data_IF_524684515094
#
_entry.id   IF_524684515094
#
_cell.length_a   1.000
_cell.length_b   1.000
_cell.length_c   1.000
_cell.angle_alpha   90.00
_cell.angle_beta   90.00
_cell.angle_gamma   90.00
#
_symmetry.space_group_name_H-M   'P 1'
#
loop_
_entity.id
_entity.type
_entity.pdbx_description
1 polymer ?
#
# COMPACT_ATOMS: atom_id res chain seq x y z
N UNK A 1 10.51 9.57 -7.12
CA UNK A 1 11.31 8.45 -6.09
C UNK A 1 10.25 7.02 -6.02
N UNK A 2 9.18 7.24 -6.62
CA UNK A 2 8.26 5.59 -6.34
C UNK A 2 9.15 4.17 -7.41
N UNK A 3 9.47 5.25 -8.61
CA UNK A 3 10.21 4.37 -10.08
C UNK A 3 11.26 4.15 -9.49
N UNK A 4 11.78 5.06 -9.10
CA UNK A 4 13.50 4.42 -8.40
C UNK A 4 13.41 3.41 -7.25
N UNK A 5 12.81 3.24 -6.59
CA UNK A 5 12.60 2.37 -5.57
C UNK A 5 11.81 1.28 -5.58
N UNK A 6 11.31 1.15 -7.31
CA UNK A 6 10.90 -0.15 -7.97
C UNK A 6 12.10 -0.66 -8.75
N UNK A 7 12.67 0.21 -9.45
CA UNK A 7 14.03 -0.17 -9.80
C UNK A 7 15.31 -0.64 -9.08
N UNK A 8 15.31 -0.04 -7.32
CA UNK A 8 16.16 -0.60 -6.72
C UNK A 8 15.81 -1.96 -6.33
N UNK A 9 14.33 -2.14 -6.09
CA UNK A 9 14.05 -3.16 -5.68
C UNK A 9 14.27 -4.55 -6.68
N UNK A 10 14.66 -4.28 -7.61
CA UNK A 10 14.94 -5.53 -8.53
C UNK A 10 16.25 -5.90 -8.11
N UNK A 11 17.17 -5.38 -7.45
CA UNK A 11 18.48 -5.66 -7.16
C UNK A 11 18.87 -5.95 -5.44
N UNK A 12 18.11 -5.36 -4.66
CA UNK A 12 17.80 -5.70 -3.19
C UNK A 12 16.53 -5.68 -2.65
N UNK A 13 15.95 -6.51 -2.08
CA UNK A 13 15.16 -6.06 -1.28
C UNK A 13 14.84 -4.78 0.07
N UNK A 14 14.08 -4.16 -0.39
CA UNK A 14 13.74 -2.71 0.24
C UNK A 14 12.18 -3.16 1.19
N UNK A 15 12.57 -2.41 2.35
CA UNK A 15 11.43 -2.06 3.35
C UNK A 15 11.27 -0.82 3.54
N UNK A 16 10.05 -0.07 3.00
CA UNK A 16 9.57 1.47 3.10
C UNK A 16 8.65 1.64 4.09
N UNK A 17 8.72 2.08 4.78
CA UNK A 17 7.59 2.92 6.02
C UNK A 17 7.02 4.19 5.15
N UNK A 18 5.95 4.24 4.72
CA UNK A 18 5.60 5.93 4.40
C UNK A 18 4.05 5.89 5.22
N UNK A 19 4.03 7.10 4.89
CA UNK A 19 2.62 8.07 5.16
C UNK A 19 2.33 8.96 3.74
N UNK A 20 2.95 8.77 2.46
CA UNK A 20 2.64 9.52 1.70
C UNK A 20 1.71 8.46 0.60
N UNK A 21 0.74 9.01 0.61
CA UNK A 21 -0.42 8.57 -0.31
C UNK A 21 0.27 8.77 -1.50
N UNK A 22 0.76 9.27 -2.38
CA UNK A 22 1.27 9.60 -3.82
C UNK A 22 2.36 8.42 -3.94
N UNK A 23 3.06 8.02 -2.96
CA UNK A 23 4.00 6.78 -2.94
C UNK A 23 3.44 5.27 -3.08
N UNK A 24 2.08 5.42 -1.93
CA UNK A 24 1.38 4.40 -2.12
C UNK A 24 0.54 4.23 -3.63
N UNK A 25 0.30 5.30 -3.92
CA UNK A 25 -0.71 5.16 -5.77
C UNK A 25 0.38 4.80 -6.25
N UNK A 26 1.41 4.99 -6.45
CA UNK A 26 2.89 4.60 -7.07
C UNK A 26 2.63 2.77 -7.64
N UNK A 27 1.92 2.39 -6.35
CA UNK A 27 2.11 0.78 -5.94
C UNK A 27 0.51 0.04 -6.53
N UNK A 28 -0.21 1.19 -7.28
CA UNK A 28 -1.11 0.54 -7.60
C UNK A 28 -1.55 -0.51 -8.08
N UNK A 29 -0.56 -0.67 -8.94
CA UNK A 29 -0.24 -2.02 -10.34
C UNK A 29 -0.11 -3.17 -9.66
N UNK A 30 0.76 -2.92 -8.43
CA UNK A 30 1.50 -4.43 -7.64
C UNK A 30 0.81 -4.02 -5.81
N UNK A 31 -0.47 -3.83 -5.86
CA UNK A 31 -0.58 -3.63 -4.69
C UNK A 31 -0.38 -4.95 -3.25
N UNK A 32 0.41 -5.95 -3.65
CA UNK A 32 0.70 -6.97 -3.13
C UNK A 32 1.87 -6.44 -2.30
N UNK A 33 2.33 -5.51 -2.98
CA UNK A 33 3.86 -5.04 -1.97
C UNK A 33 3.21 -4.28 -0.93
N UNK A 34 2.53 -3.85 -0.60
CA UNK A 34 1.77 -2.86 0.38
C UNK A 34 1.43 -3.82 1.61
N UNK A 35 2.06 -3.50 2.30
CA UNK A 35 1.28 -4.26 3.73
C UNK A 35 0.85 -3.36 4.79
N UNK A 36 0.03 -3.24 5.22
CA UNK A 36 -1.22 -2.40 6.00
C UNK A 36 -0.72 -2.93 7.66
N UNK A 37 -0.67 -1.51 8.68
CA UNK A 37 0.00 -1.23 9.65
C UNK A 37 -0.97 -1.14 10.28
N UNK A 38 -1.47 -1.71 11.24
CA UNK A 38 -2.80 -0.91 12.53
C UNK A 38 -2.90 -1.55 13.66
N UNK A 39 -3.08 -0.98 14.71
CA UNK A 39 -3.01 -1.04 15.86
C UNK A 39 -4.55 -1.20 16.47
N UNK A 40 -5.03 -1.97 17.11
CA UNK A 40 -6.07 -2.23 18.73
C UNK A 40 -5.25 -2.42 19.66
N UNK A 41 -6.59 -3.18 20.33
CA UNK A 41 -6.36 -3.57 21.97
C UNK A 41 -6.04 -4.89 22.08
N UNK A 42 -5.50 -5.59 21.19
CA UNK A 42 -4.90 -6.72 20.96
C UNK A 42 -3.64 -6.57 20.53
N UNK A 43 -3.14 -5.67 20.21
CA UNK A 43 -1.63 -5.09 19.51
C UNK A 43 -1.60 -5.05 18.10
N UNK A 44 -0.50 -4.83 17.54
CA UNK A 44 -0.22 -3.85 16.13
C UNK A 44 -0.86 -5.51 15.39
N UNK A 45 -1.71 -5.44 14.10
CA UNK A 45 -1.92 -6.51 12.85
C UNK A 45 -0.83 -6.01 11.81
N UNK A 46 -0.47 -6.64 11.50
CA UNK A 46 0.15 -6.40 9.53
C UNK A 46 -0.62 -7.77 9.07
N UNK A 47 -1.06 -6.79 7.97
CA UNK A 47 -2.14 -7.08 7.07
C UNK A 47 -1.20 -6.89 5.23
N UNK A 48 -1.24 -7.86 4.63
CA UNK A 48 -0.48 -7.76 3.12
C UNK A 48 -2.45 -7.61 2.47
N UNK A 49 -2.09 -6.64 1.45
CA UNK A 49 -3.16 -6.38 0.28
C UNK A 49 -3.28 -7.43 -0.50
N UNK A 50 -4.50 -7.91 -0.98
CA UNK A 50 -4.62 -8.38 -2.12
C UNK A 50 -5.36 -7.89 -2.85
N UNK A 51 -4.94 -7.95 -4.68
CA UNK A 51 -5.44 -7.43 -5.55
C UNK A 51 -6.60 -7.72 -6.19
N UNK A 52 -7.42 -8.69 -5.35
CA UNK A 52 -8.81 -9.24 -5.89
C UNK A 52 -9.44 -8.75 -4.99
N UNK A 53 -9.00 -8.32 -3.55
CA UNK A 53 -10.03 -7.41 -2.90
C UNK A 53 -10.27 -6.19 -3.00
N UNK A 54 -9.59 -5.41 -3.94
CA UNK A 54 -9.22 -4.16 -4.32
C UNK A 54 -9.61 -4.04 -5.84
N UNK A 55 -9.86 -5.14 -6.77
CA UNK A 55 -9.76 -4.88 -8.38
C UNK A 55 -11.21 -3.95 -8.47
N UNK A 56 -12.27 -3.79 -7.75
CA UNK A 56 -13.30 -3.18 -8.80
C UNK A 56 -12.74 -1.46 -7.84
N UNK A 57 -12.16 -1.54 -7.28
CA UNK A 57 -11.74 0.06 -6.45
C UNK A 57 -10.13 0.29 -7.56
N UNK A 58 -9.81 -0.47 -7.73
CA UNK A 58 -8.54 -0.14 -8.72
C UNK A 58 -8.89 0.54 -10.25
N UNK A 59 -10.38 -0.06 -10.58
CA UNK A 59 -11.09 0.08 -11.86
C UNK A 59 -11.31 1.75 -12.10
N UNK A 60 -11.05 2.20 -10.95
CA UNK A 60 -11.30 4.05 -11.02
C UNK A 60 -11.03 4.73 -10.29
N UNK A 61 -10.15 3.87 -9.31
CA UNK A 61 -9.22 4.95 -8.02
C UNK A 61 -7.53 4.31 -8.03
N UNK A 62 -6.63 5.16 -8.03
CA UNK A 62 -5.35 4.53 -7.13
C UNK A 62 -5.35 4.19 -5.84
N UNK A 63 -3.92 3.19 -5.20
CA UNK A 63 -4.32 2.47 -4.23
C UNK A 63 -4.26 3.31 -3.17
N UNK A 64 -3.31 4.48 -3.54
CA UNK A 64 -3.54 6.24 -2.43
C UNK A 64 -4.81 6.36 -2.15
N UNK A 65 -5.50 6.82 -2.96
CA UNK A 65 -7.07 7.24 -2.80
C UNK A 65 -7.70 6.26 -2.25
N UNK A 66 -7.78 5.14 -2.46
CA UNK A 66 -8.51 4.29 -1.87
C UNK A 66 -8.04 4.03 -0.24
N UNK A 67 -6.89 4.37 -0.15
CA UNK A 67 -6.30 4.41 1.22
C UNK A 67 -6.57 6.12 2.35
N UNK A 68 -6.85 6.79 1.45
CA UNK A 68 -7.37 7.99 1.86
C UNK A 68 -8.69 8.07 1.77
N UNK A 69 -9.77 7.05 1.53
CA UNK A 69 -10.89 6.87 2.08
C UNK A 69 -11.32 5.77 3.01
N UNK A 70 -9.88 5.32 3.63
CA UNK A 70 -10.23 4.98 4.57
C UNK A 70 -10.28 3.40 4.06
N UNK A 71 -10.67 2.52 2.80
CA UNK A 71 -10.36 1.77 2.55
C UNK A 71 -9.80 0.34 3.05
N UNK A 72 -8.78 0.33 3.28
CA UNK A 72 -7.94 -0.21 3.75
C UNK A 72 -7.02 -0.50 4.87
N UNK A 73 -7.71 0.88 5.79
CA UNK A 73 -6.84 0.92 6.57
C UNK A 73 -5.60 1.89 6.73
N UNK A 74 -4.81 1.47 8.36
CA UNK A 74 -3.40 2.02 8.29
C UNK A 74 -3.52 3.81 7.99
N UNK A 75 -4.98 4.28 8.40
CA UNK A 75 -5.14 5.41 8.14
C UNK A 75 -4.02 5.76 9.21
N UNK A 76 -3.69 7.32 8.70
CA UNK A 76 -3.02 8.25 9.78
C UNK A 76 -3.57 9.37 11.12
#
# INVERSE_FOLDING_TARGET
IAELLIEASKRTQLFVTTHSDILVSALSNSPESVIVCDRDENGTKLRRLKTKELELWLEDYLLGDIWLMNKIGGNP
#
